data_IF_619692567350
#
_entry.id   IF_619692567350
#
_cell.length_a   1.000
_cell.length_b   1.000
_cell.length_c   1.000
_cell.angle_alpha   90.00
_cell.angle_beta   90.00
_cell.angle_gamma   90.00
#
_symmetry.space_group_name_H-M   'P 1'
#
loop_
_entity.id
_entity.type
_entity.pdbx_description
1 polymer ?
#
# COMPACT_ATOMS: atom_id res chain seq x y z
N UNK A 1 35.42 -27.03 -38.74
CA UNK A 1 34.27 -27.65 -38.43
C UNK A 1 33.44 -27.67 -39.39
N UNK A 2 32.36 -28.36 -39.77
CA UNK A 2 31.15 -28.31 -39.98
C UNK A 2 31.15 -28.55 -41.57
N UNK A 3 32.20 -29.15 -42.33
CA UNK A 3 32.07 -29.57 -43.69
C UNK A 3 31.88 -30.90 -43.89
N UNK A 4 30.97 -31.22 -45.09
CA UNK A 4 30.83 -32.98 -45.55
C UNK A 4 32.07 -33.49 -45.60
N UNK A 5 32.04 -34.84 -44.92
CA UNK A 5 33.48 -35.39 -44.65
C UNK A 5 34.53 -34.57 -43.39
N UNK A 6 34.37 -34.23 -42.64
CA UNK A 6 34.97 -33.37 -41.85
C UNK A 6 35.24 -34.33 -40.50
N UNK A 7 36.48 -34.19 -39.89
CA UNK A 7 36.49 -35.34 -38.52
C UNK A 7 35.40 -35.11 -37.59
N UNK A 8 34.76 -34.13 -37.12
CA UNK A 8 33.15 -33.71 -36.61
C UNK A 8 32.20 -34.84 -36.46
N UNK A 9 31.88 -35.52 -35.51
CA UNK A 9 30.94 -36.75 -36.02
C UNK A 9 29.82 -36.08 -34.89
N UNK A 10 28.39 -36.38 -35.35
CA UNK A 10 27.10 -36.13 -34.69
C UNK A 10 27.40 -36.49 -33.41
N UNK A 11 27.12 -35.77 -32.30
CA UNK A 11 27.60 -35.51 -31.04
C UNK A 11 28.82 -34.79 -30.52
N UNK A 12 29.85 -34.53 -31.39
CA UNK A 12 30.42 -33.50 -31.27
C UNK A 12 30.25 -32.59 -30.78
N UNK A 13 30.47 -31.65 -29.53
CA UNK A 13 30.56 -29.84 -29.46
C UNK A 13 30.97 -29.07 -30.20
N UNK A 14 30.54 -28.03 -30.40
CA UNK A 14 30.10 -26.97 -31.34
C UNK A 14 29.77 -25.88 -30.81
N UNK A 15 29.87 -24.78 -31.63
CA UNK A 15 28.87 -23.77 -31.31
C UNK A 15 28.49 -22.85 -32.22
N UNK A 16 26.90 -22.62 -32.00
CA UNK A 16 26.04 -22.67 -33.15
C UNK A 16 26.16 -20.25 -33.39
N UNK A 17 26.56 -19.59 -32.17
CA UNK A 17 26.69 -18.43 -31.86
C UNK A 17 25.19 -18.21 -31.33
N UNK A 18 24.01 -19.14 -31.56
CA UNK A 18 22.85 -18.89 -30.67
C UNK A 18 22.94 -18.62 -28.94
N UNK A 19 22.92 -17.72 -28.58
CA UNK A 19 23.09 -17.17 -27.12
C UNK A 19 21.95 -18.02 -26.20
N UNK A 20 20.68 -17.97 -27.35
CA UNK A 20 19.63 -18.73 -26.45
C UNK A 20 19.66 -20.51 -26.67
N UNK A 21 20.57 -20.90 -26.74
CA UNK A 21 20.75 -22.33 -27.16
C UNK A 21 22.00 -22.86 -25.99
N UNK A 22 22.12 -24.16 -25.54
CA UNK A 22 22.92 -24.38 -24.57
C UNK A 22 22.94 -26.20 -25.34
N UNK A 23 24.32 -26.52 -24.94
CA UNK A 23 25.28 -28.25 -25.35
C UNK A 23 24.69 -27.97 -26.94
N UNK A 24 25.88 -27.03 -27.57
CA UNK A 24 25.56 -27.12 -28.89
C UNK A 24 26.27 -27.99 -29.51
N UNK A 25 25.51 -29.09 -30.21
CA UNK A 25 25.99 -30.38 -30.66
C UNK A 25 25.88 -30.15 -32.20
N UNK A 26 27.25 -31.15 -33.04
CA UNK A 26 26.79 -31.45 -34.54
C UNK A 26 25.72 -32.68 -34.49
N UNK A 27 24.96 -32.60 -35.63
CA UNK A 27 23.70 -33.53 -35.83
C UNK A 27 23.91 -34.10 -36.77
N UNK A 28 23.25 -34.86 -37.24
CA UNK A 28 23.25 -35.76 -38.81
C UNK A 28 23.43 -35.32 -39.58
N UNK A 29 23.12 -34.22 -39.95
CA UNK A 29 22.75 -33.36 -40.72
C UNK A 29 23.48 -32.25 -41.14
N UNK A 30 24.83 -32.43 -40.57
CA UNK A 30 25.94 -31.33 -40.29
C UNK A 30 25.82 -30.24 -39.93
N UNK A 31 24.39 -29.84 -39.00
CA UNK A 31 24.57 -28.54 -38.15
C UNK A 31 24.88 -28.60 -36.73
N UNK A 32 25.30 -27.45 -36.45
CA UNK A 32 25.65 -26.92 -34.77
C UNK A 32 23.99 -26.80 -34.82
N UNK A 33 23.57 -27.13 -33.73
CA UNK A 33 22.10 -27.03 -33.07
C UNK A 33 22.66 -27.16 -31.52
N UNK A 34 21.73 -26.40 -30.78
CA UNK A 34 21.84 -26.48 -29.66
C UNK A 34 20.30 -26.97 -28.57
N UNK A 35 20.11 -27.18 -27.47
CA UNK A 35 18.96 -27.39 -26.89
C UNK A 35 18.84 -25.86 -26.40
N UNK A 36 17.46 -25.07 -26.59
CA UNK A 36 17.20 -24.17 -26.22
C UNK A 36 17.03 -24.28 -24.73
N UNK A 37 18.55 -22.93 -24.46
CA UNK A 37 18.23 -22.70 -22.74
C UNK A 37 16.74 -22.30 -22.35
N UNK A 38 16.87 -22.98 -21.36
CA UNK A 38 16.16 -22.32 -20.23
C UNK A 38 15.95 -20.94 -20.08
N UNK A 39 15.58 -19.72 -20.67
CA UNK A 39 15.75 -18.71 -20.34
C UNK A 39 14.89 -18.09 -19.39
N UNK A 40 15.25 -17.47 -18.16
CA UNK A 40 14.46 -16.62 -17.21
C UNK A 40 13.87 -15.64 -17.95
N UNK A 41 13.30 -15.06 -16.51
CA UNK A 41 11.91 -13.42 -17.50
C UNK A 41 13.12 -12.14 -17.57
N UNK A 42 14.44 -12.58 -17.08
CA UNK A 42 15.17 -11.49 -17.56
C UNK A 42 16.32 -11.56 -18.97
N UNK A 43 16.00 -12.52 -19.48
CA UNK A 43 16.92 -12.91 -20.71
C UNK A 43 17.89 -13.49 -20.44
N UNK A 44 17.93 -14.29 -19.41
CA UNK A 44 19.39 -15.06 -19.10
C UNK A 44 19.15 -16.77 -19.31
N UNK A 45 19.91 -17.07 -20.60
CA UNK A 45 20.14 -18.63 -20.51
C UNK A 45 20.69 -19.01 -19.51
N UNK A 46 19.69 -19.77 -19.17
CA UNK A 46 20.21 -21.03 -17.59
C UNK A 46 19.81 -20.04 -16.61
N UNK A 47 19.37 -18.88 -16.39
CA UNK A 47 19.30 -17.47 -15.09
C UNK A 47 18.18 -18.54 -14.19
N UNK A 48 17.97 -17.51 -13.06
CA UNK A 48 17.10 -17.57 -12.13
C UNK A 48 16.36 -16.19 -11.64
N UNK A 49 16.37 -15.88 -12.18
CA UNK A 49 15.49 -14.88 -12.60
C UNK A 49 13.91 -15.27 -12.32
N UNK A 50 12.66 -14.86 -11.86
CA UNK A 50 11.68 -15.39 -12.20
C UNK A 50 10.62 -13.92 -11.67
N UNK A 51 9.09 -14.46 -12.29
CA UNK A 51 8.67 -13.33 -11.95
C UNK A 51 7.64 -13.38 -10.43
N UNK A 52 7.61 -12.30 -9.87
CA UNK A 52 7.53 -12.48 -8.67
C UNK A 52 5.96 -12.03 -8.18
N UNK A 53 4.97 -12.09 -7.02
CA UNK A 53 3.61 -12.26 -6.93
C UNK A 53 3.38 -10.51 -7.38
N UNK A 54 4.25 -9.39 -8.07
CA UNK A 54 4.12 -8.37 -8.28
C UNK A 54 4.09 -8.56 -9.72
N UNK A 55 4.11 -9.72 -10.37
CA UNK A 55 4.87 -10.14 -12.28
C UNK A 55 6.26 -9.28 -12.14
N UNK A 56 6.84 -8.79 -11.84
CA UNK A 56 7.97 -8.27 -12.17
C UNK A 56 9.17 -9.52 -12.02
N UNK A 57 9.69 -9.23 -12.84
CA UNK A 57 11.35 -10.31 -13.11
C UNK A 57 11.94 -9.67 -11.99
N UNK A 58 12.18 -10.50 -10.94
CA UNK A 58 13.11 -10.17 -9.96
C UNK A 58 14.06 -11.91 -9.21
N UNK A 59 14.90 -11.35 -8.80
CA UNK A 59 16.32 -12.73 -8.45
C UNK A 59 16.74 -12.45 -9.65
N UNK A 60 17.60 -13.60 -9.24
CA UNK A 60 18.88 -13.49 -10.47
C UNK A 60 19.59 -12.77 -10.48
N UNK A 61 20.02 -12.03 -11.56
CA UNK A 61 21.30 -11.14 -11.83
C UNK A 61 20.18 -9.91 -12.26
N UNK A 62 18.77 -9.87 -11.84
CA UNK A 62 18.15 -8.58 -12.06
C UNK A 62 18.34 -7.62 -11.35
N UNK A 63 18.95 -7.61 -9.84
CA UNK A 63 19.28 -6.61 -8.95
C UNK A 63 18.32 -6.11 -8.19
N UNK A 64 16.76 -6.83 -8.65
CA UNK A 64 15.45 -6.63 -7.69
C UNK A 64 15.33 -7.65 -6.79
N UNK A 65 15.02 -7.58 -5.55
CA UNK A 65 14.65 -8.38 -4.54
C UNK A 65 13.43 -8.86 -4.85
N UNK A 66 12.64 -9.75 -5.12
CA UNK A 66 11.31 -10.73 -5.01
C UNK A 66 10.76 -10.37 -3.63
N UNK A 67 9.27 -9.92 -3.88
CA UNK A 67 8.63 -9.73 -3.29
C UNK A 67 9.07 -8.48 -1.81
N UNK A 68 9.56 -7.76 -2.31
CA UNK A 68 10.12 -6.62 -1.67
C UNK A 68 9.07 -6.28 -0.47
N UNK A 69 9.38 -6.11 1.07
CA UNK A 69 9.01 -5.48 1.48
C UNK A 69 9.42 -4.42 2.37
N UNK A 70 9.33 -3.18 2.33
CA UNK A 70 10.49 -2.02 2.62
C UNK A 70 10.55 -1.63 3.76
N UNK A 71 8.91 -1.75 4.45
CA UNK A 71 8.75 -0.66 5.82
C UNK A 71 8.36 -2.19 6.80
N UNK A 72 8.28 -3.78 6.67
CA UNK A 72 8.00 -4.88 7.43
C UNK A 72 7.06 -5.16 8.11
N UNK A 73 5.73 -4.31 7.19
CA UNK A 73 4.72 -4.59 7.23
C UNK A 73 3.55 -5.73 7.46
N UNK A 74 4.58 -6.66 6.40
CA UNK A 74 4.31 -7.80 5.98
C UNK A 74 3.55 -7.81 4.78
N UNK A 75 3.11 -6.56 3.82
CA UNK A 75 2.81 -6.01 2.76
C UNK A 75 3.98 -6.34 1.55
N UNK A 76 3.59 -7.20 0.26
CA UNK A 76 4.65 -6.32 -0.06
C UNK A 76 4.63 -4.97 -1.31
N UNK A 77 5.88 -4.34 -1.28
CA UNK A 77 5.73 -2.92 -1.54
C UNK A 77 4.73 -2.62 -2.68
N UNK A 78 4.56 -3.84 -4.00
CA UNK A 78 3.84 -3.63 -5.06
C UNK A 78 1.92 -3.43 -4.93
N UNK A 79 1.56 -4.01 -3.23
CA UNK A 79 0.61 -3.90 -2.88
C UNK A 79 0.41 -3.81 -1.71
N UNK A 80 1.25 -2.42 -1.60
CA UNK A 80 1.07 -1.76 -0.65
C UNK A 80 0.83 -0.26 -0.90
N UNK A 81 -0.28 0.28 -0.41
CA UNK A 81 -0.69 2.00 -0.66
C UNK A 81 0.30 2.79 0.59
N UNK A 82 0.93 2.22 1.64
CA UNK A 82 1.83 3.15 1.79
C UNK A 82 3.40 2.32 2.16
N UNK A 83 3.91 2.09 0.93
CA UNK A 83 5.76 1.41 0.95
C UNK A 83 6.58 1.51 1.41
N UNK A 84 6.81 2.85 2.68
CA UNK A 84 7.76 3.16 3.37
C UNK A 84 7.46 3.63 4.56
N UNK A 85 6.29 3.43 4.99
CA UNK A 85 5.04 3.58 6.46
C UNK A 85 4.38 2.51 6.40
N UNK A 86 4.61 1.49 7.94
CA UNK A 86 4.07 0.62 8.24
C UNK A 86 2.39 0.52 8.30
N UNK A 87 2.21 0.15 7.30
CA UNK A 87 0.14 0.23 7.66
C UNK A 87 -0.33 -1.22 7.10
N UNK A 88 -0.19 -1.94 7.68
CA UNK A 88 -0.39 -3.59 7.34
C UNK A 88 -1.86 -4.13 7.56
N UNK A 89 -3.39 -3.03 7.68
CA UNK A 89 -4.47 -3.27 7.16
C UNK A 89 -4.76 -2.49 5.97
N UNK A 90 -3.65 -1.96 5.14
CA UNK A 90 -4.09 -1.27 4.11
C UNK A 90 -5.15 -0.33 4.04
N UNK A 91 -5.23 0.58 4.82
CA UNK A 91 -6.80 1.07 5.06
C UNK A 91 -6.50 2.60 3.78
N UNK A 92 -7.52 3.17 3.18
CA UNK A 92 -7.22 3.73 2.47
C UNK A 92 -9.15 4.42 2.73
N UNK A 93 -9.05 5.53 2.65
CA UNK A 93 -10.17 6.12 3.18
C UNK A 93 -11.05 6.62 2.16
N UNK A 94 -10.27 7.43 0.91
CA UNK A 94 -10.85 8.04 0.41
C UNK A 94 -10.85 7.35 -1.47
N UNK A 95 -10.17 6.43 -1.09
CA UNK A 95 -10.05 5.55 -2.21
C UNK A 95 -9.06 6.18 -3.18
N UNK A 96 -8.22 6.87 -2.96
CA UNK A 96 -6.86 7.03 -3.78
C UNK A 96 -5.66 6.53 -4.39
N UNK A 97 -5.55 5.13 -3.24
CA UNK A 97 -4.70 4.25 -3.50
C UNK A 97 -3.86 4.62 -2.97
N UNK A 98 -3.50 5.83 -1.83
CA UNK A 98 -2.31 5.79 -0.97
C UNK A 98 -2.90 5.71 0.57
N UNK A 99 -2.66 4.97 1.33
CA UNK A 99 -3.21 4.44 2.13
C UNK A 99 -2.74 5.86 3.59
N UNK A 100 -4.18 5.62 4.59
CA UNK A 100 -4.17 6.50 5.23
C UNK A 100 -3.08 7.16 6.40
N UNK A 101 -1.83 5.66 6.34
CA UNK A 101 -0.78 6.04 6.98
C UNK A 101 0.12 7.05 6.37
N UNK A 102 0.39 7.04 5.10
CA UNK A 102 1.02 7.90 4.42
C UNK A 102 0.35 9.39 3.54
N UNK A 103 -0.84 8.98 3.43
CA UNK A 103 -1.99 10.33 2.76
C UNK A 103 -1.38 11.52 3.91
N UNK A 104 -1.25 12.76 2.92
CA UNK A 104 -1.21 14.02 3.44
C UNK A 104 -2.89 14.36 3.12
N UNK A 105 -3.95 13.78 2.87
CA UNK A 105 -4.87 14.30 2.50
C UNK A 105 -6.17 13.41 2.50
N UNK A 106 -5.90 12.27 3.91
CA UNK A 106 -6.92 11.57 3.79
C UNK A 106 -8.86 11.25 3.66
N UNK A 107 -8.71 12.69 3.28
CA UNK A 107 -10.44 12.40 3.33
C UNK A 107 -10.57 13.09 1.47
N UNK A 108 -9.78 13.69 1.13
CA UNK A 108 -10.02 14.09 0.10
C UNK A 108 -8.88 13.69 -1.49
N UNK A 109 -9.41 12.73 -2.12
CA UNK A 109 -9.16 12.00 -3.36
C UNK A 109 -8.20 12.85 -4.02
N UNK A 110 -6.71 12.39 -3.90
CA UNK A 110 -5.38 12.83 -4.39
C UNK A 110 -4.23 11.99 -4.46
N UNK A 111 -4.66 10.94 -5.38
CA UNK A 111 -3.18 10.11 -5.53
C UNK A 111 -1.39 10.58 -5.94
N UNK A 112 -1.50 12.26 -6.45
CA UNK A 112 -0.51 12.82 -6.35
C UNK A 112 0.33 13.33 -5.43
N UNK A 113 -0.80 13.21 -3.94
CA UNK A 113 -0.06 13.67 -3.24
C UNK A 113 1.05 15.43 -3.21
N UNK A 114 0.59 15.98 -3.90
CA UNK A 114 1.12 17.80 -3.86
C UNK A 114 1.01 18.35 -2.43
N UNK A 115 1.89 18.57 -2.16
CA UNK A 115 1.90 19.55 -1.21
C UNK A 115 3.20 20.77 -1.11
N UNK A 116 2.55 21.68 -2.04
CA UNK A 116 3.38 22.83 -2.86
C UNK A 116 4.45 23.64 -1.64
N UNK A 117 3.54 23.93 -0.14
CA UNK A 117 4.27 24.53 0.89
C UNK A 117 5.42 23.85 1.69
N UNK A 118 5.01 22.17 1.79
CA UNK A 118 6.00 21.34 2.54
C UNK A 118 5.65 21.31 3.83
N UNK A 119 4.26 21.32 4.12
CA UNK A 119 3.95 21.82 5.66
C UNK A 119 2.93 19.76 6.41
N UNK A 120 3.02 19.15 4.91
CA UNK A 120 2.61 17.62 5.39
C UNK A 120 0.87 17.68 5.32
N UNK A 121 0.73 18.71 4.61
CA UNK A 121 -0.63 18.38 4.63
C UNK A 121 -0.62 18.64 2.94
N UNK A 122 -1.45 17.90 1.67
CA UNK A 122 -1.51 18.16 1.08
C UNK A 122 -2.62 19.49 -0.24
N UNK A 123 -1.84 19.93 -0.91
CA UNK A 123 -2.64 20.97 -1.91
C UNK A 123 -4.08 20.49 -2.09
N UNK A 124 -4.60 19.46 -1.96
CA UNK A 124 -5.81 18.97 -2.45
C UNK A 124 -6.88 19.15 -1.04
N UNK A 125 -6.32 19.17 0.15
CA UNK A 125 -7.10 19.68 1.16
C UNK A 125 -6.43 20.99 2.31
N UNK A 126 -5.51 21.73 1.36
CA UNK A 126 -4.95 22.98 1.60
C UNK A 126 -6.02 23.78 1.97
N UNK A 127 -6.89 24.50 3.07
CA UNK A 127 -7.77 25.24 3.25
C UNK A 127 -9.34 24.46 4.56
N UNK A 128 -9.12 23.26 4.21
CA UNK A 128 -9.80 22.67 4.94
C UNK A 128 -9.54 22.20 6.22
N UNK A 129 -7.73 22.69 6.72
CA UNK A 129 -7.36 22.37 8.05
C UNK A 129 -7.54 23.49 8.78
N UNK A 130 -7.94 22.97 10.17
CA UNK A 130 -8.72 23.63 11.39
C UNK A 130 -8.12 25.08 11.86
N UNK A 131 -7.87 26.02 10.87
CA UNK A 131 -7.17 27.27 11.73
C UNK A 131 -8.08 28.15 11.30
N UNK A 132 -9.31 28.14 10.89
CA UNK A 132 -10.12 29.14 10.59
C UNK A 132 -11.94 28.69 10.44
N UNK A 133 -12.19 27.80 11.93
CA UNK A 133 -13.58 27.40 11.82
C UNK A 133 -13.87 28.37 13.46
N UNK A 134 -14.82 29.37 12.48
CA UNK A 134 -15.98 29.86 12.93
C UNK A 134 -17.28 28.71 12.47
N UNK A 135 -17.63 28.06 12.96
CA UNK A 135 -19.02 27.12 13.44
C UNK A 135 -19.93 26.98 12.21
N UNK A 136 -20.11 25.56 11.26
CA UNK A 136 -20.80 25.36 10.27
C UNK A 136 -20.48 24.99 9.35
N UNK A 137 -19.57 23.74 9.13
CA UNK A 137 -19.79 22.81 8.02
C UNK A 137 -20.76 21.58 8.17
N UNK A 138 -21.58 22.11 7.50
CA UNK A 138 -22.94 20.82 7.79
C UNK A 138 -22.79 20.48 6.48
N UNK A 139 -21.63 19.46 5.93
CA UNK A 139 -21.95 19.15 3.98
C UNK A 139 -22.54 17.60 4.22
N UNK A 140 -23.88 18.15 4.34
CA UNK A 140 -25.16 17.13 3.53
C UNK A 140 -25.32 15.78 4.22
N UNK A 141 -24.54 15.38 4.75
CA UNK A 141 -24.60 13.81 5.10
C UNK A 141 -24.39 13.79 6.63
N UNK A 142 -24.56 14.68 7.46
CA UNK A 142 -24.90 14.36 9.19
C UNK A 142 -23.62 13.89 9.99
N UNK A 143 -22.64 14.45 9.62
CA UNK A 143 -21.31 14.45 10.40
C UNK A 143 -21.00 14.09 11.47
N UNK A 144 -20.28 13.35 12.30
CA UNK A 144 -20.20 13.42 13.77
C UNK A 144 -19.44 14.43 13.98
N UNK A 145 -19.67 14.74 15.23
CA UNK A 145 -18.78 16.19 15.94
C UNK A 145 -18.00 16.07 17.10
N UNK A 146 -16.82 16.24 17.59
CA UNK A 146 -16.04 15.98 18.34
C UNK A 146 -15.68 17.20 18.74
N UNK A 147 -15.49 18.07 20.10
CA UNK A 147 -15.40 18.76 20.60
C UNK A 147 -14.66 18.97 22.23
N UNK A 148 -13.71 19.27 22.79
CA UNK A 148 -12.77 20.39 22.26
C UNK A 148 -12.20 19.04 20.79
N UNK A 149 -11.20 19.95 19.82
CA UNK A 149 -10.32 19.12 18.86
C UNK A 149 -9.35 19.89 18.17
N UNK A 150 -8.22 20.26 18.53
CA UNK A 150 -7.69 18.76 19.03
C UNK A 150 -7.66 19.08 21.20
N UNK A 151 -8.11 17.97 21.31
CA UNK A 151 -7.89 17.69 22.97
C UNK A 151 -7.15 17.01 23.50
N UNK A 152 -6.71 17.64 24.82
CA UNK A 152 -6.19 17.32 26.15
C UNK A 152 -6.68 16.41 26.92
N UNK A 153 -8.02 16.14 27.08
CA UNK A 153 -8.72 15.49 27.95
C UNK A 153 -9.99 14.84 27.67
N UNK A 154 -11.31 15.22 27.63
CA UNK A 154 -12.54 14.69 27.52
C UNK A 154 -12.64 15.48 26.64
N UNK A 155 -13.36 14.92 25.10
CA UNK A 155 -14.37 15.55 24.23
C UNK A 155 -15.96 15.14 24.47
N UNK A 156 -16.57 15.76 24.23
CA UNK A 156 -17.86 15.45 23.49
C UNK A 156 -18.12 15.34 22.12
N UNK A 157 -18.84 14.32 21.63
CA UNK A 157 -19.10 13.61 20.37
C UNK A 157 -20.61 13.86 20.33
N UNK A 158 -21.36 14.55 19.18
CA UNK A 158 -22.45 14.79 19.01
C UNK A 158 -22.61 14.25 17.59
N UNK A 159 -23.66 13.14 17.34
CA UNK A 159 -23.92 12.91 15.95
C UNK A 159 -25.06 13.51 15.83
N UNK A 160 -25.38 14.13 14.53
CA UNK A 160 -26.68 14.83 14.57
C UNK A 160 -27.73 13.95 13.40
N UNK A 161 -27.11 12.64 13.30
CA UNK A 161 -28.02 11.98 11.80
C UNK A 161 -28.14 10.64 13.12
N UNK A 162 -29.42 9.73 12.70
CA UNK A 162 -29.67 8.48 12.95
C UNK A 162 -29.78 8.59 14.74
N UNK A 163 -30.05 7.31 15.43
CA UNK A 163 -29.68 6.77 16.73
C UNK A 163 -28.48 6.07 17.40
N UNK A 164 -27.14 6.63 17.24
CA UNK A 164 -26.55 6.31 17.75
C UNK A 164 -26.36 5.92 18.96
N UNK A 165 -26.01 4.18 19.16
CA UNK A 165 -25.97 3.44 20.01
C UNK A 165 -24.34 3.58 20.64
N UNK A 166 -23.57 3.34 19.86
CA UNK A 166 -22.28 3.65 20.59
C UNK A 166 -21.41 4.47 19.53
N UNK A 167 -19.69 4.82 20.61
CA UNK A 167 -18.55 4.98 19.75
C UNK A 167 -17.36 4.44 19.73
N UNK A 168 -16.91 3.98 18.78
CA UNK A 168 -15.77 3.51 18.82
C UNK A 168 -14.60 4.42 18.10
N UNK A 169 -13.23 4.05 18.38
CA UNK A 169 -11.98 4.94 18.50
C UNK A 169 -11.10 4.18 18.35
N UNK A 170 -10.53 3.94 16.83
CA UNK A 170 -9.60 3.63 16.18
C UNK A 170 -8.27 4.31 16.17
N UNK A 171 -6.89 3.80 16.53
CA UNK A 171 -5.97 4.09 16.43
C UNK A 171 -5.97 4.19 14.57
N UNK A 172 -4.63 4.86 14.40
CA UNK A 172 -4.38 4.92 12.82
C UNK A 172 -4.08 4.09 12.28
N UNK A 173 -3.71 2.74 13.02
CA UNK A 173 -3.51 1.53 12.34
C UNK A 173 -4.52 0.83 12.43
N UNK A 174 -5.70 1.58 12.78
CA UNK A 174 -7.18 0.94 12.69
C UNK A 174 -7.41 -0.21 14.48
N UNK A 175 -6.46 -0.06 14.95
CA UNK A 175 -6.70 -0.77 15.82
C UNK A 175 -7.83 -0.16 16.89
N UNK A 176 -8.57 -0.85 17.80
CA UNK A 176 -9.98 -0.46 18.57
C UNK A 176 -9.42 0.00 20.03
N UNK A 177 -8.90 1.32 20.45
CA UNK A 177 -8.54 2.41 21.21
C UNK A 177 -9.09 2.14 22.59
N UNK A 178 -10.82 2.70 21.87
CA UNK A 178 -12.04 2.84 23.18
C UNK A 178 -12.94 2.51 22.11
N UNK A 179 -13.82 1.62 22.73
CA UNK A 179 -15.39 1.73 22.91
C UNK A 179 -16.25 1.98 24.42
N UNK A 180 -17.29 2.86 23.79
CA UNK A 180 -18.28 3.08 24.38
C UNK A 180 -19.58 3.45 24.21
N UNK A 181 -20.92 3.97 25.07
CA UNK A 181 -22.31 4.08 24.63
C UNK A 181 -21.88 5.62 24.60
N UNK A 182 -23.20 6.04 23.85
CA UNK A 182 -23.03 7.00 22.91
C UNK A 182 -23.38 7.78 23.86
N UNK A 183 -23.05 9.24 23.77
CA UNK A 183 -23.97 10.23 24.93
C UNK A 183 -22.51 10.16 26.09
N UNK A 184 -21.90 9.13 25.91
CA UNK A 184 -20.94 9.21 27.30
C UNK A 184 -19.51 10.42 26.62
N UNK A 185 -19.13 11.35 27.82
CA UNK A 185 -17.81 11.85 27.40
C UNK A 185 -16.72 11.23 27.25
N UNK A 186 -15.79 11.70 26.03
CA UNK A 186 -15.10 10.25 25.57
C UNK A 186 -13.70 11.07 26.08
N UNK A 187 -13.17 10.35 27.29
CA UNK A 187 -11.89 10.21 27.92
C UNK A 187 -10.95 10.29 26.77
N UNK A 188 -10.02 10.83 26.60
CA UNK A 188 -8.94 10.61 25.71
C UNK A 188 -7.49 11.24 26.20
N UNK A 189 -7.85 11.30 27.78
CA UNK A 189 -6.21 11.94 28.64
C UNK A 189 -5.23 10.49 28.51
N UNK A 190 -5.35 9.08 28.03
CA UNK A 190 -4.56 8.17 27.94
C UNK A 190 -4.31 7.56 26.61
N UNK A 191 -4.43 8.59 25.66
CA UNK A 191 -4.45 8.20 24.49
C UNK A 191 -2.80 8.91 23.81
N UNK A 192 -2.28 8.48 23.29
CA UNK A 192 -0.48 9.04 22.84
C UNK A 192 -0.94 10.19 21.54
N UNK A 193 -0.46 11.04 21.30
CA UNK A 193 -0.68 12.45 20.94
C UNK A 193 -0.22 11.59 19.73
N UNK A 194 -1.68 12.33 18.49
CA UNK A 194 -1.58 11.45 16.94
C UNK A 194 -3.56 11.85 16.67
N UNK A 195 -3.49 10.98 15.78
CA UNK A 195 -4.69 11.86 15.13
C UNK A 195 -5.38 10.04 15.61
N UNK A 196 -6.47 10.00 15.53
CA UNK A 196 -7.87 8.88 15.97
C UNK A 196 -8.83 8.95 14.64
N UNK A 197 -9.62 7.86 14.70
CA UNK A 197 -10.75 7.76 14.03
C UNK A 197 -11.92 7.44 14.88
N UNK A 198 -12.90 8.41 14.86
CA UNK A 198 -14.27 7.95 15.78
C UNK A 198 -15.17 7.72 14.89
N UNK A 199 -15.93 6.36 15.18
CA UNK A 199 -17.09 6.21 14.95
C UNK A 199 -18.73 6.20 15.60
N UNK A 200 -19.38 6.90 15.04
CA UNK A 200 -20.73 6.53 15.45
C UNK A 200 -21.38 5.44 15.12
N UNK A 201 -22.00 3.79 16.14
CA UNK A 201 -22.33 2.71 15.53
C UNK A 201 -23.80 2.90 15.75
N UNK A 202 -24.96 2.15 14.91
CA UNK A 202 -26.12 2.06 15.44
C UNK A 202 -26.20 0.38 16.89
N UNK A 203 -27.69 -0.01 16.97
CA UNK A 203 -27.55 -1.05 17.72
C UNK A 203 -27.16 -2.31 17.30
N UNK A 204 -26.91 -2.61 15.83
CA UNK A 204 -26.97 -3.39 15.26
C UNK A 204 -25.38 -3.72 14.38
N UNK A 205 -24.74 -2.38 15.36
CA UNK A 205 -23.39 -2.48 15.19
C UNK A 205 -22.78 -1.92 13.49
N UNK A 206 -23.42 -0.87 12.98
CA UNK A 206 -23.48 -0.66 11.53
C UNK A 206 -22.87 0.94 11.65
N UNK A 207 -22.25 1.17 10.98
CA UNK A 207 -21.14 2.39 11.23
C UNK A 207 -22.19 3.33 10.73
N UNK A 208 -22.55 4.54 11.20
CA UNK A 208 -23.49 5.59 11.00
C UNK A 208 -23.61 7.09 10.93
N UNK A 209 -22.10 7.46 11.08
CA UNK A 209 -21.38 8.68 11.36
C UNK A 209 -19.79 8.57 11.43
N UNK A 210 -19.12 9.10 10.99
CA UNK A 210 -17.60 9.64 11.50
C UNK A 210 -16.79 10.68 11.62
N UNK A 211 -16.10 10.78 12.45
CA UNK A 211 -14.90 12.12 12.52
C UNK A 211 -13.85 11.52 12.70
N UNK A 212 -12.69 12.86 12.83
CA UNK A 212 -11.28 12.83 13.32
C UNK A 212 -11.15 13.67 14.63
N UNK A 213 -10.15 12.69 15.42
CA UNK A 213 -10.04 13.19 16.68
C UNK A 213 -8.29 13.50 16.76
N UNK A 214 -7.81 14.70 17.45
CA UNK A 214 -6.60 15.34 17.52
C UNK A 214 -6.20 15.48 18.40
N UNK A 215 -5.32 14.07 19.03
CA UNK A 215 -4.59 14.66 20.78
C UNK A 215 -3.29 14.89 20.16
N UNK A 216 -3.42 16.13 21.01
CA UNK A 216 -1.99 17.06 21.49
C UNK A 216 -1.16 16.49 22.43
#
# INVERSE_FOLDING_TARGET
EGTPGGSALPGTACNDGNPNTTNDKWNANCQCVGTSANVDCNGDPGGTAFLDDCGVCSGGNTGIIPNADLDGDQVIDCLDNCPSTTNGLQADFDGDGVGDACDNCMWVYNPGQQDTDGNGIGDACQGDLPTQVPEQVGDEDGGLRVWPNPASGSVTVQCPVGDPAKLQVLDPAGRLVQEMTYGSQLDVSGFASGPYLVFALDDHGRVIARARLIRR
#
